data_IF_896188245967
#
_entry.id   IF_896188245967
#
_cell.length_a   1.000
_cell.length_b   1.000
_cell.length_c   1.000
_cell.angle_alpha   90.00
_cell.angle_beta   90.00
_cell.angle_gamma   90.00
#
_symmetry.space_group_name_H-M   'P 1'
#
loop_
_entity.id
_entity.type
_entity.pdbx_description
1 polymer ?
#
# COMPACT_ATOMS: atom_id res chain seq x y z
N UNK A 1 -1.67 33.34 4.53
CA UNK A 1 -2.56 32.72 4.04
C UNK A 1 -2.79 31.72 5.54
N UNK A 2 -4.64 31.72 5.13
CA UNK A 2 -5.26 31.06 6.16
C UNK A 2 -4.45 29.56 6.36
N UNK A 3 -4.62 28.32 7.34
CA UNK A 3 -4.20 27.12 7.27
C UNK A 3 -4.73 26.15 6.62
N UNK A 4 -6.29 26.76 5.87
CA UNK A 4 -7.13 26.28 4.68
C UNK A 4 -6.51 26.45 3.48
N UNK A 5 -5.98 27.61 3.22
CA UNK A 5 -5.60 28.47 1.92
C UNK A 5 -3.90 27.49 1.41
N UNK A 6 -3.32 27.30 2.47
CA UNK A 6 -1.65 26.86 3.19
C UNK A 6 -1.85 25.16 2.61
N UNK A 7 -3.61 24.77 3.04
CA UNK A 7 -3.32 23.24 2.94
C UNK A 7 -4.12 23.20 1.20
N UNK A 8 -4.89 23.57 1.01
CA UNK A 8 -5.43 24.00 -0.54
C UNK A 8 -4.24 23.80 -1.13
N UNK A 9 -3.62 24.91 -1.31
CA UNK A 9 -2.10 25.05 -2.09
C UNK A 9 -0.96 23.60 -2.37
N UNK A 10 -0.78 23.33 -1.29
CA UNK A 10 -0.10 21.70 -0.58
C UNK A 10 -0.82 20.47 -1.73
N UNK A 11 -2.21 20.88 -1.57
CA UNK A 11 -3.13 19.67 -1.90
C UNK A 11 -2.50 19.71 -3.42
N UNK A 12 -2.67 21.20 -3.76
CA UNK A 12 -2.85 20.89 -5.72
C UNK A 12 -1.57 21.23 -5.59
N UNK A 13 -0.59 21.28 -5.46
CA UNK A 13 1.11 21.42 -5.57
C UNK A 13 1.66 19.87 -5.59
N UNK A 14 0.94 19.00 -4.88
CA UNK A 14 1.16 17.35 -4.60
C UNK A 14 0.38 16.56 -5.49
N UNK A 15 -0.19 17.08 -6.06
CA UNK A 15 -1.55 16.24 -7.06
C UNK A 15 -2.83 15.34 -6.21
N UNK A 16 -2.74 15.72 -5.63
CA UNK A 16 -4.16 15.86 -4.65
C UNK A 16 -4.05 14.96 -3.32
N UNK A 17 -2.55 15.27 -2.99
CA UNK A 17 -2.02 15.02 -1.41
C UNK A 17 -1.38 16.27 -1.00
N UNK A 18 -1.54 16.20 0.43
CA UNK A 18 -0.49 17.14 1.17
C UNK A 18 0.51 17.20 1.23
N UNK A 19 1.30 15.76 1.49
CA UNK A 19 2.65 15.18 1.60
C UNK A 19 3.24 14.97 -0.13
N UNK A 20 4.76 15.11 -0.06
CA UNK A 20 5.30 15.28 -1.31
C UNK A 20 5.17 13.99 -1.97
N UNK A 21 5.39 13.98 -3.37
CA UNK A 21 5.67 12.99 -4.22
C UNK A 21 6.86 11.58 -3.37
N UNK A 22 7.19 10.87 -3.63
CA UNK A 22 8.31 10.22 -3.31
C UNK A 22 8.79 9.31 -4.15
N UNK A 23 10.57 9.75 -4.38
CA UNK A 23 10.66 9.33 -5.32
C UNK A 23 11.75 8.02 -4.67
N UNK A 24 11.40 7.22 -6.20
CA UNK A 24 11.95 5.88 -6.51
C UNK A 24 13.37 5.64 -6.72
N UNK A 25 14.42 5.05 -5.96
CA UNK A 25 15.94 4.32 -6.18
C UNK A 25 15.80 3.20 -6.64
N UNK A 26 16.60 2.43 -7.85
CA UNK A 26 16.55 1.11 -7.96
C UNK A 26 18.33 1.31 -8.31
N UNK A 27 18.89 0.22 -7.69
CA UNK A 27 20.42 -0.01 -7.67
C UNK A 27 20.22 -1.13 -8.67
N UNK A 28 21.25 -1.30 -9.53
CA UNK A 28 21.57 -2.48 -10.22
C UNK A 28 23.08 -3.03 -10.37
N UNK A 29 23.81 -3.60 -11.47
CA UNK A 29 25.29 -3.69 -11.79
C UNK A 29 25.91 -3.30 -12.94
N UNK A 30 26.76 -3.03 -12.96
CA UNK A 30 27.14 -2.49 -14.47
C UNK A 30 28.24 -3.87 -14.61
N UNK A 31 28.52 -3.94 -16.41
CA UNK A 31 29.26 -5.09 -16.65
C UNK A 31 29.94 -5.75 -15.84
N UNK A 32 30.78 -4.50 -14.83
CA UNK A 32 31.75 -5.52 -13.98
C UNK A 32 31.11 -5.83 -12.86
N UNK A 33 30.00 -6.09 -12.68
CA UNK A 33 29.34 -6.48 -11.16
C UNK A 33 29.58 -5.21 -10.28
N UNK A 34 29.63 -3.78 -10.68
CA UNK A 34 29.84 -2.74 -9.48
C UNK A 34 28.24 -2.39 -9.38
N UNK A 35 27.96 -2.11 -8.01
CA UNK A 35 26.49 -1.50 -7.86
C UNK A 35 26.56 -0.12 -8.25
N UNK A 36 25.61 0.29 -9.24
CA UNK A 36 25.89 1.32 -9.70
C UNK A 36 23.57 1.89 -9.28
N UNK A 37 23.33 3.33 -9.50
CA UNK A 37 21.73 3.39 -9.99
C UNK A 37 21.45 3.24 -10.92
N UNK A 38 20.52 2.27 -11.26
CA UNK A 38 19.83 1.89 -12.70
C UNK A 38 18.84 2.68 -12.76
N UNK A 39 17.93 3.14 -11.93
CA UNK A 39 17.15 4.45 -12.33
C UNK A 39 16.38 5.28 -11.22
N UNK A 40 16.20 6.77 -11.17
CA UNK A 40 15.08 7.32 -10.65
C UNK A 40 14.81 7.78 -10.60
N UNK A 41 13.08 8.25 -10.12
CA UNK A 41 12.40 8.99 -10.50
C UNK A 41 11.48 9.19 -9.23
N UNK A 42 10.65 10.65 -9.31
CA UNK A 42 9.32 10.69 -8.97
C UNK A 42 8.38 9.58 -9.25
N UNK A 43 7.76 8.45 -8.14
CA UNK A 43 6.52 7.80 -8.65
C UNK A 43 5.09 8.65 -8.71
N UNK A 44 4.60 8.29 -9.35
CA UNK A 44 3.11 9.58 -9.94
C UNK A 44 1.74 9.07 -8.32
N UNK A 45 1.54 9.82 -8.23
CA UNK A 45 -0.10 9.24 -7.56
C UNK A 45 -0.61 8.87 -8.08
N UNK A 46 -1.59 8.03 -7.43
CA UNK A 46 -2.32 7.26 -8.26
C UNK A 46 -3.77 7.14 -7.52
N UNK A 47 -4.68 7.92 -7.71
CA UNK A 47 -5.63 7.82 -6.18
C UNK A 47 -6.84 6.98 -6.99
N UNK A 48 -7.41 5.91 -5.68
CA UNK A 48 -7.87 5.53 -5.67
C UNK A 48 -9.80 6.11 -5.17
N UNK A 49 -10.37 5.56 -5.99
CA UNK A 49 -11.97 6.56 -5.08
C UNK A 49 -12.71 5.88 -3.97
N UNK A 50 -13.57 6.47 -4.08
CA UNK A 50 -14.62 6.33 -2.24
C UNK A 50 -14.36 4.87 -1.71
N UNK A 51 -13.84 4.45 -0.84
CA UNK A 51 -13.60 3.34 -0.27
C UNK A 51 -14.67 3.16 0.77
N UNK A 52 -15.02 4.12 1.34
CA UNK A 52 -16.55 3.93 2.32
C UNK A 52 -17.19 4.83 2.19
N UNK A 53 -18.81 5.27 2.07
CA UNK A 53 -19.63 6.01 2.52
C UNK A 53 -19.21 7.24 3.03
N UNK A 54 -19.66 8.58 2.49
CA UNK A 54 -19.02 10.09 3.04
C UNK A 54 -17.53 10.25 3.18
N UNK A 55 -16.64 9.11 2.41
CA UNK A 55 -15.17 10.11 1.92
C UNK A 55 -15.62 10.69 0.65
N UNK A 56 -15.00 11.99 1.07
CA UNK A 56 -14.70 12.86 -0.01
C UNK A 56 -13.53 13.13 -0.47
N UNK A 57 -12.64 12.55 -0.59
CA UNK A 57 -11.43 12.71 -0.77
C UNK A 57 -10.58 11.41 -0.86
N UNK A 58 -9.82 11.14 -2.23
CA UNK A 58 -9.11 9.88 -2.51
C UNK A 58 -7.61 9.55 -1.85
N UNK A 59 -7.40 8.50 -1.52
CA UNK A 59 -6.36 8.08 -1.05
C UNK A 59 -5.55 7.81 -2.40
N UNK A 60 -4.00 8.14 -2.41
CA UNK A 60 -3.16 8.11 -2.93
C UNK A 60 -2.64 6.87 -2.67
N UNK A 61 -2.63 5.76 -3.75
CA UNK A 61 -2.44 4.38 -3.61
C UNK A 61 -1.58 3.79 -4.23
N UNK A 62 -0.01 4.15 -4.42
CA UNK A 62 1.22 4.07 -5.22
C UNK A 62 1.84 2.64 -5.29
N UNK A 63 1.92 1.89 -5.96
CA UNK A 63 3.50 0.77 -6.30
C UNK A 63 4.22 1.07 -5.98
N UNK A 64 4.80 0.83 -5.12
CA UNK A 64 6.64 1.36 -5.15
C UNK A 64 7.58 0.23 -6.19
N UNK A 65 6.62 -0.81 -5.72
CA UNK A 65 7.56 -2.03 -6.13
C UNK A 65 6.80 -3.42 -5.98
N UNK A 66 7.23 -3.99 -7.16
CA UNK A 66 6.81 -5.49 -6.71
C UNK A 66 7.77 -6.69 -7.47
N UNK A 67 7.64 -7.66 -6.90
CA UNK A 67 8.21 -9.40 -6.63
C UNK A 67 6.99 -10.34 -7.78
N UNK A 68 7.66 -11.11 -8.37
CA UNK A 68 6.44 -12.05 -8.55
C UNK A 68 6.75 -13.79 -8.48
N UNK A 69 8.07 -13.87 -7.97
CA UNK A 69 8.45 -14.98 -7.40
C UNK A 69 9.51 -14.87 -6.14
N UNK A 70 9.49 -16.03 -5.00
CA UNK A 70 10.43 -15.89 -4.17
C UNK A 70 10.90 -16.93 -4.14
N UNK A 71 12.20 -17.50 -3.75
CA UNK A 71 13.35 -16.07 -3.78
C UNK A 71 13.44 -15.09 -5.16
N UNK A 72 13.48 -14.16 -5.14
CA UNK A 72 13.01 -12.95 -6.19
C UNK A 72 14.31 -13.62 -7.58
N UNK A 73 14.55 -12.87 -8.75
CA UNK A 73 14.95 -13.64 -9.51
C UNK A 73 15.83 -12.39 -9.68
N UNK A 74 16.86 -11.58 -9.75
CA UNK A 74 17.95 -10.31 -10.12
C UNK A 74 18.50 -10.65 -11.21
N UNK A 75 18.49 -11.92 -11.79
CA UNK A 75 19.51 -12.01 -12.93
C UNK A 75 19.19 -11.44 -14.69
N UNK A 76 20.07 -10.83 -14.99
CA UNK A 76 19.42 -9.79 -15.56
C UNK A 76 18.52 -9.13 -15.87
N UNK A 77 17.87 -8.46 -14.76
CA UNK A 77 16.92 -7.69 -14.33
C UNK A 77 15.63 -8.38 -15.09
N UNK A 78 15.61 -9.71 -14.52
CA UNK A 78 14.31 -10.30 -14.65
C UNK A 78 13.18 -9.99 -13.74
N UNK A 79 13.32 -9.45 -12.28
CA UNK A 79 12.32 -9.06 -11.60
C UNK A 79 11.99 -7.25 -11.70
N UNK A 80 12.67 -7.06 -12.53
CA UNK A 80 12.36 -5.33 -13.14
C UNK A 80 11.32 -5.82 -14.09
N UNK A 81 11.87 -6.36 -15.30
CA UNK A 81 10.70 -7.12 -16.75
C UNK A 81 9.82 -7.46 -15.95
N UNK A 82 9.74 -8.00 -15.02
CA UNK A 82 8.27 -8.87 -13.68
C UNK A 82 7.48 -7.69 -13.62
N UNK A 83 8.15 -6.38 -12.54
CA UNK A 83 7.54 -5.55 -12.02
C UNK A 83 6.96 -5.01 -13.22
N UNK A 84 7.04 -4.46 -14.27
CA UNK A 84 6.90 -3.53 -15.34
C UNK A 84 5.64 -4.24 -16.13
N UNK A 85 5.86 -5.84 -16.13
CA UNK A 85 4.68 -6.24 -16.55
C UNK A 85 3.25 -6.75 -16.00
N UNK A 86 3.74 -6.90 -14.59
CA UNK A 86 2.53 -6.42 -13.73
C UNK A 86 2.01 -4.98 -13.62
N UNK A 87 2.78 -4.13 -13.11
CA UNK A 87 2.13 -2.45 -13.65
C UNK A 87 1.24 -2.15 -15.14
N UNK A 88 1.73 -2.78 -16.07
CA UNK A 88 1.36 -2.53 -17.28
C UNK A 88 0.21 -3.80 -17.72
N UNK A 89 0.28 -4.25 -17.05
CA UNK A 89 -1.17 -5.39 -17.27
C UNK A 89 -2.38 -4.79 -16.40
N UNK A 90 -1.93 -3.59 -15.52
CA UNK A 90 -3.52 -3.32 -14.74
C UNK A 90 -4.24 -4.06 -13.86
N UNK A 91 -3.55 -5.14 -13.91
CA UNK A 91 -4.34 -6.52 -13.21
C UNK A 91 -4.23 -6.43 -11.85
N UNK A 92 -3.20 -5.87 -11.12
CA UNK A 92 -2.23 -6.21 -9.76
C UNK A 92 -3.63 -5.69 -8.71
N UNK A 93 -3.99 -6.86 -8.17
CA UNK A 93 -5.02 -6.52 -6.48
C UNK A 93 -3.70 -6.20 -5.44
N UNK A 94 -4.14 -6.21 -3.90
CA UNK A 94 -3.55 -5.95 -3.13
C UNK A 94 -2.31 -7.14 -2.86
N UNK A 95 -2.18 -8.02 -3.13
CA UNK A 95 -0.86 -9.11 -3.09
C UNK A 95 -0.90 -9.16 -4.66
N UNK A 96 0.53 -9.67 -5.35
CA UNK A 96 0.93 -10.22 -6.64
C UNK A 96 1.25 -11.59 -5.88
N UNK A 97 0.80 -12.82 -6.62
CA UNK A 97 0.88 -13.93 -6.26
C UNK A 97 2.24 -14.49 -6.45
N UNK A 98 2.48 -15.45 -5.62
CA UNK A 98 4.31 -15.56 -4.85
C UNK A 98 5.32 -14.65 -5.19
N UNK A 99 4.49 -13.82 -4.92
CA UNK A 99 5.66 -12.31 -4.75
C UNK A 99 5.40 -11.22 -3.65
N UNK A 100 5.80 -10.10 -3.96
CA UNK A 100 5.23 -9.12 -2.82
C UNK A 100 5.06 -8.28 -3.71
N UNK A 101 3.99 -6.64 -2.71
CA UNK A 101 3.56 -5.81 -3.37
C UNK A 101 4.48 -4.80 -2.45
N UNK A 102 5.21 -3.49 -3.05
CA UNK A 102 5.37 -2.53 -1.94
C UNK A 102 4.43 -1.28 -2.08
N UNK A 103 3.93 -0.87 -1.47
CA UNK A 103 2.72 0.03 -1.36
C UNK A 103 3.25 1.52 -0.72
N UNK A 104 3.22 2.62 -1.02
CA UNK A 104 3.09 3.91 -0.07
C UNK A 104 1.58 4.38 -0.56
N UNK A 105 0.99 4.43 0.80
CA UNK A 105 -0.64 4.95 0.65
C UNK A 105 -0.34 6.23 1.81
N UNK A 106 -1.26 7.25 1.00
CA UNK A 106 -1.67 8.62 1.60
C UNK A 106 -3.07 8.21 2.18
N UNK A 107 -3.10 8.88 3.19
CA UNK A 107 -4.64 9.04 4.18
C UNK A 107 -5.34 9.99 4.22
N UNK A 108 -5.60 10.73 3.49
CA UNK A 108 -6.47 12.41 3.87
C UNK A 108 -7.15 11.99 5.21
N UNK A 109 -6.88 13.32 5.36
CA UNK A 109 -7.38 13.27 6.86
C UNK A 109 -8.92 13.16 6.96
N UNK A 110 -9.36 12.48 8.11
CA UNK A 110 -10.48 11.78 8.79
C UNK A 110 -11.20 10.51 7.40
N UNK A 111 -9.75 10.10 7.26
CA UNK A 111 -10.76 8.88 6.65
C UNK A 111 -11.05 7.45 6.94
N UNK A 112 -12.03 7.00 6.76
CA UNK A 112 -12.90 5.92 7.57
C UNK A 112 -11.96 4.76 7.38
N UNK A 113 -12.14 3.58 7.93
CA UNK A 113 -11.77 2.42 8.28
C UNK A 113 -12.05 1.67 6.90
N UNK A 114 -11.35 1.40 5.94
CA UNK A 114 -12.08 -0.22 4.96
C UNK A 114 -11.71 -1.20 5.50
N UNK A 115 -12.14 -1.92 6.26
CA UNK A 115 -12.22 -3.29 6.74
C UNK A 115 -12.18 -4.56 5.71
N UNK A 116 -10.74 -5.09 5.65
CA UNK A 116 -10.26 -6.14 4.51
C UNK A 116 -9.49 -6.92 4.96
N UNK A 117 -9.68 -8.92 4.27
CA UNK A 117 -8.48 -9.38 4.74
C UNK A 117 -7.93 -9.47 3.06
N UNK A 118 -6.59 -10.14 3.42
CA UNK A 118 -5.95 -10.54 2.38
C UNK A 118 -4.57 -11.89 2.34
N UNK A 119 -5.14 -12.72 1.73
CA UNK A 119 -4.20 -14.00 2.01
C UNK A 119 -2.59 -13.26 1.56
N UNK A 120 -2.15 -12.38 2.58
CA UNK A 120 -0.51 -12.19 3.16
C UNK A 120 -0.02 -12.23 4.12
N UNK A 121 1.02 -11.85 4.10
CA UNK A 121 1.70 -11.42 5.66
C UNK A 121 1.75 -9.98 4.98
N UNK A 122 1.31 -8.82 6.01
CA UNK A 122 1.81 -7.36 5.87
C UNK A 122 2.68 -7.30 6.42
N UNK A 123 4.00 -5.93 6.12
CA UNK A 123 4.55 -5.02 6.98
C UNK A 123 4.23 -3.82 6.73
N UNK A 124 3.49 -3.13 7.47
CA UNK A 124 2.38 -1.56 8.04
C UNK A 124 3.52 -0.80 8.64
N UNK A 125 4.11 0.35 8.00
CA UNK A 125 5.02 1.31 9.19
C UNK A 125 4.66 2.71 8.65
N UNK A 126 4.42 2.93 10.02
CA UNK A 126 4.05 4.36 9.73
C UNK A 126 4.72 5.67 9.23
N UNK A 127 4.88 6.16 8.67
CA UNK A 127 5.93 6.89 7.66
C UNK A 127 5.98 8.54 8.59
N UNK A 128 4.94 9.06 8.26
CA UNK A 128 3.99 10.52 8.44
C UNK A 128 2.89 10.51 9.35
N UNK A 129 2.63 11.29 10.13
CA UNK A 129 1.05 11.09 10.56
C UNK A 129 0.89 9.66 11.97
N UNK A 130 -0.08 9.70 11.91
CA UNK A 130 -0.73 8.43 12.96
C UNK A 130 -2.02 8.06 12.21
N UNK A 131 -2.23 6.59 12.53
CA UNK A 131 -3.19 5.44 12.18
C UNK A 131 -3.81 4.97 13.25
N UNK A 132 -5.00 4.61 13.37
CA UNK A 132 -5.86 3.72 13.94
C UNK A 132 -6.31 2.46 13.16
N UNK A 133 -5.35 0.91 13.36
CA UNK A 133 -5.75 0.12 13.33
C UNK A 133 -7.07 -0.23 13.74
N UNK A 134 -7.76 -0.89 12.87
CA UNK A 134 -8.95 -2.01 13.04
C UNK A 134 -8.68 -2.92 13.44
N UNK A 135 -9.55 -3.44 14.05
CA UNK A 135 -9.29 -5.46 14.15
C UNK A 135 -11.24 -6.05 14.56
N UNK A 136 -11.51 -6.98 13.71
CA UNK A 136 -12.73 -7.60 14.56
C UNK A 136 -12.94 -6.94 15.62
N UNK A 137 -12.16 -7.47 16.56
CA UNK A 137 -12.36 -7.69 18.28
C UNK A 137 -10.99 -6.43 18.79
N UNK A 138 -11.97 -5.80 20.58
CA UNK A 138 -10.90 -5.08 20.51
C UNK A 138 -11.43 -3.86 20.21
N UNK A 139 -10.66 -2.44 21.14
CA UNK A 139 -10.50 -1.23 20.75
C UNK A 139 -9.29 -1.04 19.97
N UNK A 140 -9.29 0.20 19.05
CA UNK A 140 -8.75 0.70 17.65
C UNK A 140 -7.63 0.79 18.66
N UNK A 141 -6.14 0.32 18.03
CA UNK A 141 -4.73 0.71 18.04
C UNK A 141 -4.16 1.71 17.53
N UNK A 142 -3.90 2.93 18.09
CA UNK A 142 -3.11 4.22 17.42
C UNK A 142 -1.63 3.79 17.50
N UNK A 143 -1.19 3.81 16.28
CA UNK A 143 0.20 3.77 15.69
C UNK A 143 0.46 5.63 15.26
N UNK A 144 1.69 5.61 16.05
CA UNK A 144 2.46 6.55 15.41
C UNK A 144 3.43 6.89 14.55
N UNK A 145 4.27 7.31 13.82
CA UNK A 145 5.28 7.52 13.20
C UNK A 145 6.55 7.06 13.83
N UNK A 146 6.89 5.51 12.85
CA UNK A 146 7.85 4.82 13.27
C UNK A 146 7.11 3.34 13.83
N UNK A 147 6.08 3.30 14.06
CA UNK A 147 5.65 2.16 14.65
C UNK A 147 4.81 0.94 13.29
N UNK A 148 5.74 -0.24 13.83
CA UNK A 148 5.30 -1.18 12.52
C UNK A 148 3.99 -2.06 12.94
N UNK A 149 2.79 -2.21 12.31
CA UNK A 149 1.95 -3.44 12.25
C UNK A 149 2.56 -4.82 11.54
N UNK A 150 2.48 -5.87 12.24
CA UNK A 150 2.54 -7.25 11.03
C UNK A 150 1.14 -7.79 11.18
N UNK A 151 0.63 -7.60 9.95
CA UNK A 151 -0.99 -8.44 9.39
C UNK A 151 -0.62 -9.71 9.30
N UNK A 152 -1.19 -10.48 10.03
CA UNK A 152 -0.87 -12.13 9.59
C UNK A 152 -2.64 -12.50 8.92
N UNK A 153 -2.81 -12.26 7.86
CA UNK A 153 -4.14 -12.33 7.20
C UNK A 153 -5.30 -12.52 8.05
N UNK A 154 -5.04 -10.92 8.56
CA UNK A 154 -6.11 -10.85 9.41
C UNK A 154 -6.98 -10.21 8.94
N UNK A 155 -8.90 -10.16 9.03
CA UNK A 155 -9.54 -8.84 8.97
C UNK A 155 -9.17 -7.38 9.97
N UNK A 156 -8.80 -6.55 9.13
CA UNK A 156 -8.14 -5.22 9.70
C UNK A 156 -8.64 -4.21 8.41
N UNK A 157 -8.65 -2.87 9.42
CA UNK A 157 -8.42 -1.37 8.70
C UNK A 157 -7.61 -0.53 9.02
N UNK A 158 -7.59 0.30 7.77
CA UNK A 158 -7.04 1.73 8.76
C UNK A 158 -8.03 3.04 8.70
N UNK A 159 -7.49 3.66 9.84
CA UNK A 159 -8.72 4.71 9.98
C UNK A 159 -7.69 6.36 9.83
N UNK A 160 -7.28 7.17 9.39
CA UNK A 160 -6.85 8.31 10.13
C UNK A 160 -7.82 9.07 11.11
N UNK A 161 -7.17 9.26 12.12
CA UNK A 161 -8.60 9.87 13.29
C UNK A 161 -8.32 11.51 13.14
N UNK A 162 -6.92 11.77 12.54
CA UNK A 162 -7.05 13.19 12.49
C UNK A 162 -7.87 14.04 11.79
N UNK A 163 -8.77 15.31 11.72
CA UNK A 163 -9.26 16.71 10.90
C UNK A 163 -8.58 16.79 10.24
N UNK A 164 -7.28 16.98 10.19
CA UNK A 164 -6.46 18.16 9.76
C UNK A 164 -5.41 17.59 8.50
N UNK A 165 -4.76 17.03 9.21
CA UNK A 165 -3.73 15.77 9.19
C UNK A 165 -3.49 14.54 7.85
N UNK A 166 -2.63 14.72 6.86
CA UNK A 166 -2.69 13.87 6.45
C UNK A 166 -1.85 12.58 6.84
N UNK A 167 -1.74 11.25 6.77
CA UNK A 167 -0.68 9.84 6.93
C UNK A 167 -0.46 9.14 5.89
N UNK A 168 0.71 9.22 6.10
CA UNK A 168 1.81 8.58 5.34
C UNK A 168 2.06 7.02 5.37
N UNK A 169 1.43 5.52 5.29
CA UNK A 169 1.96 4.64 5.26
C UNK A 169 2.95 3.74 4.17
N UNK A 170 4.03 3.18 4.78
CA UNK A 170 4.57 2.05 3.35
C UNK A 170 3.51 0.20 4.15
N UNK A 171 3.69 -0.48 3.03
CA UNK A 171 2.79 -1.16 3.44
C UNK A 171 3.36 -2.40 2.39
N UNK A 172 4.33 -3.43 2.67
CA UNK A 172 4.96 -4.83 1.98
C UNK A 172 4.06 -5.82 2.38
N UNK A 173 3.03 -6.05 1.30
CA UNK A 173 2.21 -7.17 0.90
C UNK A 173 3.15 -8.66 0.74
N UNK A 174 3.21 -9.47 1.35
CA UNK A 174 3.88 -10.77 1.34
C UNK A 174 2.75 -12.15 0.85
N UNK A 175 2.75 -12.88 -0.73
CA UNK A 175 2.20 -13.40 -0.51
C UNK A 175 2.20 -14.70 0.18
N UNK A 176 1.31 -15.49 0.98
CA UNK A 176 1.19 -16.39 1.85
C UNK A 176 0.20 -17.59 1.79
N UNK A 177 1.22 -18.63 2.24
CA UNK A 177 0.27 -20.34 2.15
C UNK A 177 -1.44 -19.63 2.83
N UNK A 178 -2.56 -19.78 2.41
CA UNK A 178 -3.77 -20.62 2.39
C UNK A 178 -3.28 -20.51 4.27
N UNK A 179 -4.19 -19.49 5.05
CA UNK A 179 -4.39 -19.69 6.49
C UNK A 179 -6.13 -20.08 6.80
N UNK A 180 -5.73 -21.32 7.13
CA UNK A 180 -6.94 -22.10 8.18
C UNK A 180 -6.87 -21.99 9.69
N UNK A 181 -8.87 -21.96 10.24
CA UNK A 181 -8.89 -22.10 11.06
C UNK A 181 -9.99 -22.56 11.48
N UNK A 182 -9.92 -23.96 12.82
CA UNK A 182 -10.96 -24.57 12.96
C UNK A 182 -11.24 -25.30 11.52
N UNK A 183 -10.37 -25.91 10.40
CA UNK A 183 -10.60 -26.32 9.35
C UNK A 183 -11.33 -25.30 7.94
N UNK A 184 -11.45 -24.15 8.52
CA UNK A 184 -11.79 -22.93 7.53
C UNK A 184 -10.97 -22.08 6.82
N UNK A 185 -10.94 -22.12 6.01
CA UNK A 185 -10.09 -20.93 4.72
C UNK A 185 -10.38 -19.78 4.86
N UNK A 186 -10.00 -19.30 5.53
CA UNK A 186 -9.76 -17.75 5.39
C UNK A 186 -9.13 -17.43 4.41
N UNK A 187 -10.08 -16.71 3.14
CA UNK A 187 -10.09 -16.55 2.26
C UNK A 187 -10.36 -14.69 1.66
N UNK A 188 -9.49 -14.34 0.83
CA UNK A 188 -9.48 -12.96 0.72
C UNK A 188 -10.85 -12.25 0.77
N UNK A 189 -11.18 -11.10 1.50
CA UNK A 189 -12.47 -10.81 1.38
C UNK A 189 -12.06 -8.96 1.48
N UNK A 190 -12.43 -8.41 0.24
CA UNK A 190 -11.87 -7.10 0.20
C UNK A 190 -12.88 -6.14 0.66
N UNK A 191 -13.97 -6.68 1.31
CA UNK A 191 -14.65 -5.60 2.03
C UNK A 191 -15.49 -4.57 0.77
N UNK A 192 -15.68 -3.31 1.41
CA UNK A 192 -15.13 -2.13 0.51
C UNK A 192 -14.40 -1.45 -0.19
N UNK A 193 -13.30 -2.29 -0.45
CA UNK A 193 -12.51 -2.08 -1.44
C UNK A 193 -13.13 -2.97 -2.52
N UNK A 194 -13.39 -4.09 -2.85
CA UNK A 194 -13.79 -4.53 -4.01
C UNK A 194 -14.90 -3.90 -4.73
N UNK A 195 -15.21 -2.83 -4.50
CA UNK A 195 -15.39 -1.94 -5.41
C UNK A 195 -14.34 -1.06 -6.31
N UNK A 196 -13.57 -1.04 -6.53
CA UNK A 196 -12.26 -0.13 -6.55
C UNK A 196 -11.14 -0.73 -7.09
N UNK A 197 -10.91 -2.45 -6.28
CA UNK A 197 -9.55 -2.87 -6.34
C UNK A 197 -9.79 -4.45 -6.97
N UNK A 198 -8.97 -4.62 -7.59
CA UNK A 198 -9.36 -6.16 -8.19
C UNK A 198 -8.68 -7.06 -7.27
N UNK A 199 -9.62 -8.74 -7.52
CA UNK A 199 -8.93 -9.41 -6.56
C UNK A 199 -7.74 -10.11 -6.29
N UNK A 200 -6.88 -10.32 -5.74
CA UNK A 200 -5.65 -10.76 -5.76
C UNK A 200 -5.65 -12.13 -6.54
N UNK A 201 -6.26 -13.23 -6.36
CA UNK A 201 -6.34 -14.22 -7.41
C UNK A 201 -5.47 -15.27 -6.97
N UNK A 202 -4.82 -15.37 -5.48
CA UNK A 202 -4.14 -16.18 -4.71
C UNK A 202 -4.78 -17.13 -3.79
N UNK A 203 -6.53 -16.65 -3.67
CA UNK A 203 -6.94 -17.58 -2.97
C UNK A 203 -7.97 -18.51 -3.69
N UNK A 204 -7.73 -18.85 -4.46
CA UNK A 204 -8.46 -19.88 -5.34
C UNK A 204 -7.63 -21.19 -5.12
#
# INVERSE_FOLDING_TARGET
>A
MSHNEEFAAAVEKHQGTALRPFTRYITGHNAEGKAVLHSSGEVPNSFKGQFAPGETRPMAFNVAYTTSEFPANLNNDADLAAHENVIQSGNLGLVNPNGTVFRIVDFPPDTPAAVHRTQSLDYGIVLEGQVEMILEEGEPVLLQRGDVAIQRATMHGWRNPSKTEWTRMAFILQDCKPLEVDGTRLKEDLGPLGGVLKSSGNDQ
#
